data_IF_695604481204
#
_entry.id   IF_695604481204
#
_cell.length_a   1.000
_cell.length_b   1.000
_cell.length_c   1.000
_cell.angle_alpha   90.00
_cell.angle_beta   90.00
_cell.angle_gamma   90.00
#
_symmetry.space_group_name_H-M   'P 1'
#
loop_
_entity.id
_entity.type
_entity.pdbx_description
1 polymer ?
#
# COMPACT_ATOMS: atom_id res chain seq x y z
N UNK A 1 12.14 -20.60 -23.87
CA UNK A 1 12.42 -20.02 -22.86
C UNK A 1 11.73 -18.91 -22.15
N UNK A 2 11.27 -19.57 -20.99
CA UNK A 2 10.28 -18.66 -20.01
C UNK A 2 10.85 -17.66 -19.14
N UNK A 3 12.26 -17.90 -18.71
CA UNK A 3 12.75 -17.30 -18.20
C UNK A 3 12.63 -15.75 -17.78
N UNK A 4 12.88 -14.83 -19.19
CA UNK A 4 12.70 -13.86 -19.31
C UNK A 4 11.88 -12.82 -18.56
N UNK A 5 10.38 -13.31 -17.35
CA UNK A 5 9.61 -12.76 -17.01
C UNK A 5 9.38 -13.34 -15.42
N UNK A 6 10.21 -13.90 -15.43
CA UNK A 6 10.24 -14.99 -14.01
C UNK A 6 11.10 -13.17 -13.02
N UNK A 7 11.55 -12.61 -13.88
CA UNK A 7 12.70 -11.55 -12.92
C UNK A 7 11.96 -10.00 -12.98
N UNK A 8 10.20 -9.94 -12.99
CA UNK A 8 9.60 -8.94 -13.00
C UNK A 8 8.66 -8.95 -11.86
N UNK A 9 8.65 -9.48 -11.01
CA UNK A 9 7.95 -9.60 -10.12
C UNK A 9 8.32 -8.57 -8.78
N UNK A 10 7.59 -7.42 -8.51
CA UNK A 10 7.59 -6.85 -7.86
C UNK A 10 8.24 -7.60 -6.63
N UNK A 11 8.81 -6.59 -5.38
CA UNK A 11 9.75 -7.45 -4.72
C UNK A 11 8.57 -7.46 -3.56
N UNK A 12 7.97 -8.66 -3.14
CA UNK A 12 6.69 -9.34 -2.47
C UNK A 12 6.94 -8.22 -1.00
N UNK A 13 8.59 -8.55 -0.50
CA UNK A 13 8.37 -7.70 1.07
C UNK A 13 8.36 -6.61 0.96
N UNK A 14 8.13 -5.26 -0.23
CA UNK A 14 7.75 -4.25 0.14
C UNK A 14 6.23 -3.80 0.23
N UNK A 15 5.53 -4.62 -0.20
CA UNK A 15 4.06 -5.02 -0.46
C UNK A 15 3.79 -5.31 1.51
N UNK A 16 4.45 -6.39 2.05
CA UNK A 16 4.41 -6.28 3.49
C UNK A 16 4.91 -5.89 4.31
N UNK A 17 5.74 -4.81 3.89
CA UNK A 17 6.15 -3.68 4.59
C UNK A 17 5.18 -2.23 4.63
N UNK A 18 4.61 -2.41 3.25
CA UNK A 18 3.52 -0.98 3.19
C UNK A 18 2.25 -1.82 3.73
N UNK A 19 2.10 -2.78 4.00
CA UNK A 19 0.71 -3.39 5.06
C UNK A 19 1.09 -3.49 6.08
N UNK A 20 2.26 -3.69 6.40
CA UNK A 20 2.39 -3.58 8.30
C UNK A 20 2.41 -1.94 8.91
N UNK A 21 2.87 -1.02 7.84
CA UNK A 21 2.81 0.08 8.05
C UNK A 21 1.48 0.61 8.57
N UNK A 22 0.57 0.71 7.05
CA UNK A 22 -0.96 0.56 7.26
C UNK A 22 -1.76 0.18 8.32
N UNK A 23 -0.91 -0.89 9.08
CA UNK A 23 -2.04 -1.48 10.23
C UNK A 23 -0.89 -0.91 11.34
N UNK A 24 0.48 -0.57 11.50
CA UNK A 24 0.98 0.60 12.42
C UNK A 24 -0.07 1.67 12.56
N UNK A 25 -0.29 2.17 11.64
CA UNK A 25 -1.19 3.71 11.88
C UNK A 25 -2.80 3.17 12.04
N UNK A 26 -2.88 1.96 11.81
CA UNK A 26 -3.98 1.88 12.20
C UNK A 26 -4.36 1.62 14.00
N UNK A 27 -3.50 1.03 14.84
CA UNK A 27 -3.41 0.52 15.81
C UNK A 27 -2.95 2.00 16.72
N UNK A 28 -2.58 2.90 15.87
CA UNK A 28 -1.95 4.16 17.00
C UNK A 28 -2.79 5.10 16.37
N UNK A 29 -4.07 4.82 15.62
CA UNK A 29 -5.36 5.56 15.40
C UNK A 29 -6.71 5.00 16.14
N UNK A 30 -6.30 3.93 17.22
CA UNK A 30 -7.32 3.43 17.74
C UNK A 30 -8.54 2.84 17.32
N UNK A 31 -7.77 2.42 16.32
CA UNK A 31 -8.51 1.38 14.88
C UNK A 31 -9.55 2.24 14.48
N UNK A 32 -8.93 3.39 14.20
CA UNK A 32 -9.75 4.41 13.26
C UNK A 32 -9.41 4.00 11.75
N UNK A 33 -10.58 3.52 10.47
CA UNK A 33 -10.24 3.63 9.36
C UNK A 33 -10.05 4.80 8.58
N UNK A 34 -10.93 5.83 9.16
CA UNK A 34 -10.81 7.30 8.63
C UNK A 34 -9.52 7.80 8.70
N UNK A 35 -8.72 7.91 9.81
CA UNK A 35 -7.55 8.53 9.67
C UNK A 35 -6.55 7.35 8.68
N UNK A 36 -6.58 6.21 9.13
CA UNK A 36 -5.23 5.60 8.19
C UNK A 36 -5.88 5.62 6.69
N UNK A 37 -7.37 5.78 6.09
CA UNK A 37 -7.40 6.34 4.80
C UNK A 37 -7.08 8.32 4.21
N UNK A 38 -7.16 8.82 5.58
CA UNK A 38 -6.47 10.31 5.13
C UNK A 38 -5.12 10.12 5.34
N UNK A 39 -4.29 9.50 5.84
CA UNK A 39 -2.81 8.96 5.76
C UNK A 39 -2.77 8.59 4.42
N UNK A 40 -2.91 7.52 3.88
CA UNK A 40 -2.62 6.51 2.72
C UNK A 40 -3.65 7.22 1.66
N UNK A 41 -4.33 7.83 1.13
CA UNK A 41 -5.35 8.20 0.19
C UNK A 41 -4.45 9.39 -0.41
N UNK A 42 -3.31 10.32 -0.21
CA UNK A 42 -2.44 11.06 -0.66
C UNK A 42 -1.31 9.99 -1.09
N UNK A 43 -1.10 8.81 -0.99
CA UNK A 43 0.04 8.44 -1.33
C UNK A 43 -0.18 7.65 -2.54
N UNK A 44 -1.62 6.62 -2.85
CA UNK A 44 -2.54 6.38 -3.77
C UNK A 44 -3.12 6.81 -4.71
N UNK A 45 -3.29 8.75 -4.56
CA UNK A 45 -3.95 9.26 -5.65
C UNK A 45 -3.52 9.55 -6.71
N UNK A 46 -1.99 9.11 -6.88
CA UNK A 46 -1.37 9.05 -8.08
C UNK A 46 -1.41 8.08 -8.65
N UNK A 47 -1.92 7.23 -8.69
CA UNK A 47 -2.15 5.69 -9.15
C UNK A 47 -3.81 5.30 -9.46
N UNK A 48 -4.61 5.57 -8.53
CA UNK A 48 -6.01 5.34 -8.60
C UNK A 48 -6.86 6.32 -9.35
N UNK A 49 -6.34 7.66 -9.67
CA UNK A 49 -7.19 7.88 -10.72
C UNK A 49 -8.24 8.83 -9.66
N UNK A 50 -8.03 10.72 -9.78
CA UNK A 50 -8.82 11.02 -9.00
C UNK A 50 -10.24 11.50 -9.87
N UNK A 51 -11.12 10.41 -9.91
CA UNK A 51 -12.64 11.28 -10.06
C UNK A 51 -13.23 10.31 -8.93
N UNK A 52 -13.57 11.22 -8.44
CA UNK A 52 -14.82 11.03 -6.92
C UNK A 52 -15.94 11.24 -7.30
#
# INVERSE_FOLDING_TARGET
>A
DIAQWADSTAPKALADVFEALVGAIFLDAEKCLKTVWEVIQPLLQQYIGTSI
#
